data_IF_807732442936
#
_entry.id   IF_807732442936
#
_cell.length_a   1.000
_cell.length_b   1.000
_cell.length_c   1.000
_cell.angle_alpha   90.00
_cell.angle_beta   90.00
_cell.angle_gamma   90.00
#
_symmetry.space_group_name_H-M   'P 1'
#
loop_
_entity.id
_entity.type
_entity.pdbx_description
1 polymer ?
#
# COMPACT_ATOMS: atom_id res chain seq x y z
N UNK A 1 7.38 -29.30 -1.04
CA UNK A 1 6.23 -28.56 -0.54
C UNK A 1 5.01 -28.92 -0.59
N UNK A 2 4.35 -29.34 0.61
CA UNK A 2 2.78 -29.41 0.70
C UNK A 2 2.19 -28.49 0.47
N UNK A 3 0.19 -28.75 0.44
CA UNK A 3 -0.14 -26.95 0.20
C UNK A 3 -0.52 -26.22 1.46
N UNK A 4 -0.36 -27.65 2.71
CA UNK A 4 -0.22 -26.89 3.95
C UNK A 4 1.38 -26.31 4.35
N UNK A 5 2.34 -26.27 3.55
CA UNK A 5 3.65 -25.77 3.82
C UNK A 5 3.15 -24.35 3.30
N UNK A 6 2.15 -24.27 2.03
CA UNK A 6 2.01 -22.98 1.24
C UNK A 6 0.98 -21.80 2.05
N UNK A 7 0.07 -22.69 3.03
CA UNK A 7 -0.85 -21.91 3.79
C UNK A 7 0.37 -21.00 4.92
N UNK A 8 0.51 -22.33 6.12
CA UNK A 8 1.83 -21.87 6.83
C UNK A 8 2.67 -20.31 6.52
N UNK A 9 3.40 -20.48 5.76
CA UNK A 9 3.98 -19.38 4.93
C UNK A 9 3.29 -17.93 4.87
N UNK A 10 1.88 -18.16 4.34
CA UNK A 10 1.28 -17.02 4.18
C UNK A 10 0.80 -16.56 5.73
N UNK A 11 0.64 -17.71 6.30
CA UNK A 11 -0.36 -17.21 7.76
C UNK A 11 1.07 -16.53 8.87
N UNK A 12 2.38 -17.04 8.29
CA UNK A 12 3.33 -16.53 9.55
C UNK A 12 3.69 -15.04 8.69
N UNK A 13 3.90 -14.69 7.33
CA UNK A 13 4.13 -13.79 6.15
C UNK A 13 2.90 -12.97 6.73
N UNK A 14 1.54 -12.95 7.73
CA UNK A 14 0.69 -11.82 7.95
C UNK A 14 0.92 -12.25 9.22
N UNK A 15 1.29 -12.57 10.13
CA UNK A 15 1.34 -12.74 11.66
C UNK A 15 2.89 -11.40 11.78
N UNK A 16 3.73 -12.15 11.02
CA UNK A 16 5.16 -11.61 10.87
C UNK A 16 5.26 -9.67 10.50
N UNK A 17 4.38 -9.28 9.39
CA UNK A 17 3.94 -8.03 9.25
C UNK A 17 2.88 -7.49 10.02
N UNK A 18 1.93 -7.88 10.95
CA UNK A 18 1.02 -7.40 11.98
C UNK A 18 2.14 -7.06 13.57
N UNK A 19 3.34 -7.45 13.87
CA UNK A 19 4.18 -7.57 14.63
C UNK A 19 5.02 -6.25 14.49
N UNK A 20 5.54 -6.56 13.13
CA UNK A 20 6.20 -5.49 12.71
C UNK A 20 5.80 -4.06 12.67
N UNK A 21 4.31 -3.93 12.50
CA UNK A 21 3.67 -2.74 12.31
C UNK A 21 3.59 -2.50 13.89
N UNK A 22 2.99 -3.13 14.66
CA UNK A 22 2.64 -2.93 15.92
C UNK A 22 4.15 -2.14 16.61
N UNK A 23 5.01 -2.87 16.15
CA UNK A 23 6.43 -2.84 16.79
C UNK A 23 6.76 -1.44 16.34
N UNK A 24 6.61 -1.27 15.26
CA UNK A 24 6.80 0.29 14.53
C UNK A 24 6.20 1.65 15.68
N UNK A 25 4.92 1.52 15.64
CA UNK A 25 4.02 2.01 15.98
C UNK A 25 4.61 2.56 17.74
N UNK A 26 5.19 1.36 18.38
CA UNK A 26 5.85 1.95 19.90
C UNK A 26 6.70 2.37 19.68
N UNK A 27 7.57 2.31 18.68
CA UNK A 27 8.88 2.71 18.49
C UNK A 27 9.12 4.23 17.77
N UNK A 28 8.50 4.40 16.15
CA UNK A 28 7.96 5.35 16.17
C UNK A 28 6.78 6.53 16.68
N UNK A 29 6.14 6.25 16.73
CA UNK A 29 5.40 6.78 18.30
C UNK A 29 3.79 7.38 16.99
N UNK A 30 3.93 6.31 16.30
CA UNK A 30 2.51 6.46 15.00
C UNK A 30 2.73 5.27 13.78
N UNK A 31 1.28 4.94 13.93
CA UNK A 31 1.46 3.91 12.71
C UNK A 31 2.25 4.20 11.39
N UNK A 32 2.72 3.00 10.96
CA UNK A 32 3.61 3.35 9.42
C UNK A 32 2.70 3.67 8.13
N UNK A 33 1.51 3.83 8.33
CA UNK A 33 0.84 4.24 6.86
C UNK A 33 0.37 5.65 6.79
N UNK A 34 0.57 6.41 8.02
CA UNK A 34 0.78 7.61 8.54
C UNK A 34 1.97 8.08 8.42
N UNK A 35 3.19 7.72 8.84
CA UNK A 35 4.17 8.04 8.87
C UNK A 35 4.87 8.28 7.58
N UNK A 36 4.57 6.85 6.24
CA UNK A 36 4.62 7.26 5.23
C UNK A 36 4.15 8.08 4.36
N UNK A 37 3.49 8.38 4.73
CA UNK A 37 2.69 9.83 4.16
C UNK A 37 3.27 11.19 4.80
N UNK A 38 3.84 11.24 5.80
CA UNK A 38 4.59 12.62 6.10
C UNK A 38 5.79 12.72 5.98
N UNK A 39 6.38 11.42 5.36
CA UNK A 39 8.11 11.10 4.72
C UNK A 39 7.92 11.56 3.61
N UNK A 40 6.58 11.10 2.88
CA UNK A 40 6.70 11.53 1.68
C UNK A 40 6.83 13.08 1.30
N UNK A 41 5.72 13.84 1.78
CA UNK A 41 5.45 15.16 2.33
C UNK A 41 6.73 15.70 2.18
N UNK A 42 7.57 15.32 3.30
CA UNK A 42 9.01 16.02 4.02
C UNK A 42 9.68 15.78 2.67
N UNK A 43 9.92 14.93 2.01
CA UNK A 43 10.83 14.50 0.93
C UNK A 43 10.61 15.32 -0.42
N UNK A 44 9.74 15.82 -0.57
CA UNK A 44 8.87 16.53 -1.44
C UNK A 44 8.43 18.11 -1.00
N UNK A 45 9.33 18.27 -0.55
CA UNK A 45 9.47 20.02 0.01
C UNK A 45 8.30 20.40 0.74
N UNK A 46 7.75 19.59 1.58
CA UNK A 46 6.22 19.35 2.36
C UNK A 46 5.03 19.72 1.53
N UNK A 47 5.03 19.59 0.16
CA UNK A 47 3.19 19.82 -0.58
C UNK A 47 3.31 18.31 -1.65
N UNK A 48 2.66 17.76 -1.31
CA UNK A 48 2.25 16.82 -3.44
C UNK A 48 0.48 17.02 -3.17
N UNK A 49 -0.12 16.84 -4.30
CA UNK A 49 -1.04 16.37 -4.51
C UNK A 49 -1.85 14.46 -4.14
N UNK A 50 -2.98 14.41 -3.64
CA UNK A 50 -3.58 13.18 -3.06
C UNK A 50 -2.87 12.17 -4.31
N UNK A 51 -3.26 12.84 -5.55
CA UNK A 51 -3.02 11.54 -6.52
C UNK A 51 -1.45 11.08 -6.60
N UNK A 52 -0.65 11.83 -6.38
CA UNK A 52 0.47 11.64 -6.23
C UNK A 52 0.69 10.94 -4.92
N UNK A 53 0.28 11.21 -4.23
CA UNK A 53 0.55 10.24 -2.59
C UNK A 53 -0.44 8.95 -2.71
N UNK A 54 -1.33 8.63 -3.62
CA UNK A 54 -1.80 7.57 -4.14
C UNK A 54 -0.51 6.59 -4.87
N UNK A 55 -0.18 7.28 -5.65
CA UNK A 55 0.82 6.43 -7.26
C UNK A 55 2.33 5.95 -6.16
N UNK A 56 2.71 6.95 -5.75
CA UNK A 56 3.90 6.99 -4.76
C UNK A 56 4.02 6.13 -3.77
N UNK A 57 3.35 6.04 -2.61
CA UNK A 57 2.54 4.98 -1.85
C UNK A 57 2.49 3.80 -1.97
N UNK A 58 1.87 3.89 -2.85
CA UNK A 58 0.56 2.85 -3.72
C UNK A 58 0.33 1.55 -2.71
N UNK A 59 -1.16 2.91 -1.89
CA UNK A 59 -2.01 2.99 -1.50
C UNK A 59 -3.24 3.21 -2.06
N UNK A 60 -4.49 2.45 -1.53
CA UNK A 60 -6.23 2.27 -2.25
C UNK A 60 -6.01 4.44 -1.49
N UNK A 61 -6.86 4.92 -2.75
CA UNK A 61 -7.55 5.94 -2.24
C UNK A 61 -8.23 6.34 -1.22
N UNK A 62 -9.10 5.24 -0.88
CA UNK A 62 -10.04 4.89 -0.09
C UNK A 62 -8.85 5.29 1.42
N UNK A 63 -8.44 4.25 1.54
CA UNK A 63 -7.37 4.13 2.52
C UNK A 63 -6.04 5.56 2.73
N UNK A 64 -5.77 6.11 1.99
CA UNK A 64 -5.13 6.99 2.38
C UNK A 64 -5.98 8.53 2.04
N UNK A 65 -7.27 8.48 2.28
CA UNK A 65 -7.84 9.12 2.55
C UNK A 65 -8.55 9.46 4.03
N UNK A 66 -8.65 8.26 4.51
CA UNK A 66 -8.90 7.76 5.73
C UNK A 66 -7.61 8.77 6.71
N UNK A 67 -6.65 8.22 6.31
CA UNK A 67 -5.30 9.08 7.38
C UNK A 67 -5.03 10.08 6.68
N UNK A 68 -5.30 10.71 5.49
CA UNK A 68 -4.88 12.47 5.68
C UNK A 68 -6.07 12.94 6.85
N UNK A 69 -7.50 12.27 6.58
CA UNK A 69 -8.16 12.83 7.52
C UNK A 69 -7.75 12.76 9.14
N UNK A 70 -7.31 11.74 9.49
CA UNK A 70 -6.56 11.62 10.82
C UNK A 70 -4.99 12.85 11.05
N UNK A 71 -4.65 12.89 10.13
CA UNK A 71 -3.56 13.56 9.59
C UNK A 71 -3.44 15.29 10.10
N UNK A 72 -4.78 15.90 9.19
CA UNK A 72 -5.59 16.73 9.19
C UNK A 72 -5.87 17.31 11.21
N UNK A 73 -6.74 16.01 11.68
CA UNK A 73 -7.43 16.69 12.65
C UNK A 73 -6.37 16.47 13.45
N UNK A 74 -4.98 15.84 13.74
CA UNK A 74 -4.04 15.92 14.52
C UNK A 74 -3.04 17.24 14.11
N UNK A 75 -3.10 18.28 13.39
CA UNK A 75 -2.87 19.66 12.26
C UNK A 75 -1.45 19.53 12.20
N UNK A 76 -1.34 18.28 11.90
CA UNK A 76 -0.15 18.12 11.00
C UNK A 76 -0.07 18.36 9.65
N UNK A 77 -1.02 17.88 9.06
CA UNK A 77 -1.59 18.52 7.34
C UNK A 77 -2.64 19.81 7.40
N UNK A 78 -2.33 20.52 6.08
CA UNK A 78 -3.33 21.09 5.56
C UNK A 78 -3.78 20.60 4.00
N UNK A 79 -5.05 20.39 3.94
CA UNK A 79 -5.55 19.76 2.66
C UNK A 79 -6.03 21.33 1.89
N UNK A 80 -6.48 21.55 0.69
CA UNK A 80 -6.67 22.59 -0.41
C UNK A 80 -7.33 22.20 -1.62
N UNK A 81 -8.06 22.48 -2.03
CA UNK A 81 -8.04 22.55 -3.69
C UNK A 81 -7.10 23.36 -4.66
N UNK A 82 -6.67 22.67 -5.37
CA UNK A 82 -5.53 23.20 -6.41
C UNK A 82 -6.35 24.51 -7.12
N UNK A 83 -5.65 25.88 -7.34
CA UNK A 83 -6.15 26.86 -7.58
C UNK A 83 -6.51 27.02 -9.01
N UNK A 84 -6.24 25.91 -10.42
CA UNK A 84 -6.02 26.21 -11.30
C UNK A 84 -7.03 24.98 -11.80
N UNK A 85 -6.89 23.81 -10.93
CA UNK A 85 -8.32 22.62 -11.15
C UNK A 85 -8.69 22.47 -9.64
N UNK A 86 -9.94 22.33 -9.53
CA UNK A 86 -10.74 22.45 -8.48
C UNK A 86 -11.23 20.53 -8.55
N UNK A 87 -10.62 20.03 -9.15
CA UNK A 87 -10.51 18.60 -9.44
C UNK A 87 -9.04 17.95 -8.78
N UNK A 88 -8.32 18.99 -8.28
CA UNK A 88 -7.00 18.41 -7.40
C UNK A 88 -7.11 18.63 -6.39
N UNK A 89 -6.95 17.82 -5.23
CA UNK A 89 -6.62 18.34 -3.55
C UNK A 89 -5.09 18.06 -3.76
N UNK A 90 -4.47 19.27 -2.91
CA UNK A 90 -3.49 19.24 -2.52
C UNK A 90 -3.54 18.96 -1.62
N UNK A 91 -2.00 18.19 -0.65
CA UNK A 91 -1.85 18.01 0.76
C UNK A 91 -0.54 18.82 1.39
N UNK A 92 -0.40 19.28 1.84
CA UNK A 92 0.73 20.03 2.56
C UNK A 92 0.74 19.76 4.57
N UNK A 93 2.53 19.60 4.70
CA UNK A 93 2.78 19.69 5.65
C UNK A 93 2.59 20.98 6.71
N UNK A 94 1.92 21.00 7.76
CA UNK A 94 1.89 22.24 8.79
C UNK A 94 3.51 22.35 9.64
N UNK A 95 3.75 23.38 9.72
CA UNK A 95 4.76 23.17 10.57
C UNK A 95 4.81 21.97 11.77
N UNK A 96 3.93 22.07 12.97
CA UNK A 96 3.48 20.73 13.57
C UNK A 96 4.03 19.59 12.95
N UNK A 97 3.79 19.03 11.40
CA UNK A 97 3.97 18.14 11.31
C UNK A 97 5.05 17.92 10.50
N UNK A 98 6.08 19.34 10.10
CA UNK A 98 7.18 18.41 10.08
C UNK A 98 8.19 18.67 11.08
N UNK A 99 8.12 19.24 11.93
CA UNK A 99 8.46 19.05 13.57
C UNK A 99 8.26 17.69 13.85
N UNK A 100 7.03 16.75 13.60
CA UNK A 100 6.91 16.29 13.64
C UNK A 100 7.48 14.59 13.46
N UNK A 101 7.64 14.91 11.91
CA UNK A 101 8.35 14.28 11.08
C UNK A 101 9.72 13.94 11.44
N UNK A 102 10.27 15.18 11.66
CA UNK A 102 11.87 15.46 12.02
C UNK A 102 12.38 14.70 13.26
N UNK A 103 11.43 14.48 14.31
CA UNK A 103 11.52 14.09 15.72
C UNK A 103 11.61 12.21 15.35
N UNK A 104 10.74 11.99 14.36
CA UNK A 104 10.73 10.88 14.37
C UNK A 104 11.35 10.10 13.13
N UNK A 105 11.95 10.76 12.69
CA UNK A 105 12.75 9.96 11.56
C UNK A 105 14.33 9.04 12.15
N UNK A 106 14.90 9.71 13.69
CA UNK A 106 16.00 8.73 13.83
C UNK A 106 15.38 7.62 14.22
N UNK A 107 14.24 8.06 15.43
CA UNK A 107 13.46 6.76 15.84
C UNK A 107 13.17 6.01 14.78
N UNK A 108 12.77 5.83 13.98
CA UNK A 108 12.63 4.92 12.74
C UNK A 108 14.10 4.18 12.04
N UNK A 109 14.67 5.12 11.77
CA UNK A 109 16.50 4.61 11.76
C UNK A 109 16.42 4.19 12.73
N UNK A 110 16.83 3.76 13.71
CA UNK A 110 17.02 2.89 15.37
C UNK A 110 16.58 2.05 14.65
N UNK A 111 15.29 1.74 14.85
CA UNK A 111 14.07 1.01 14.78
C UNK A 111 14.42 -0.05 13.61
N UNK A 112 14.72 -0.29 12.43
CA UNK A 112 14.60 -0.58 11.38
C UNK A 112 16.16 -1.39 11.34
N UNK A 113 17.32 -0.24 11.75
CA UNK A 113 18.69 -1.06 12.10
C UNK A 113 18.73 -1.89 13.12
N UNK A 114 18.18 -1.83 14.41
CA UNK A 114 17.70 -2.73 15.03
C UNK A 114 17.05 -3.80 14.87
N UNK A 115 16.49 -4.00 14.44
CA UNK A 115 15.81 -5.10 13.87
C UNK A 115 16.18 -5.78 12.84
N UNK A 116 17.22 -5.41 11.97
CA UNK A 116 17.69 -6.04 11.11
C UNK A 116 19.23 -6.06 11.11
N UNK A 117 20.30 -5.52 12.41
CA UNK A 117 21.32 -5.89 12.58
C UNK A 117 21.67 -7.17 12.78
N UNK A 118 20.73 -8.24 13.51
CA UNK A 118 21.20 -9.56 13.13
C UNK A 118 20.94 -10.29 12.87
N UNK A 119 20.57 -9.87 11.57
CA UNK A 119 20.03 -10.84 10.88
C UNK A 119 21.33 -10.99 9.32
N UNK A 120 21.84 -12.05 9.25
CA UNK A 120 22.90 -12.51 7.90
C UNK A 120 22.49 -11.61 6.60
N UNK A 121 23.44 -10.92 5.96
CA UNK A 121 22.95 -10.31 4.77
C UNK A 121 22.36 -11.34 3.31
N UNK A 122 22.58 -12.39 3.76
CA UNK A 122 22.19 -13.18 3.02
C UNK A 122 20.80 -13.82 3.38
N UNK A 123 20.71 -14.02 4.43
CA UNK A 123 18.92 -13.88 4.29
C UNK A 123 18.10 -12.52 4.12
N UNK A 124 18.32 -11.91 4.62
CA UNK A 124 17.65 -10.35 3.82
C UNK A 124 17.86 -10.23 2.37
N UNK A 125 18.47 -10.91 1.66
CA UNK A 125 19.24 -11.16 0.24
C UNK A 125 18.02 -11.76 -0.43
N UNK A 126 18.00 -13.14 0.66
CA UNK A 126 16.88 -14.12 0.00
C UNK A 126 15.83 -13.81 0.07
N UNK A 127 15.22 -13.18 1.38
CA UNK A 127 13.53 -12.84 1.69
C UNK A 127 13.28 -11.42 1.05
N UNK A 128 14.19 -10.50 0.21
CA UNK A 128 13.88 -9.34 -0.26
C UNK A 128 13.59 -10.05 -1.74
N UNK A 129 14.19 -11.24 -2.15
CA UNK A 129 14.02 -12.48 -3.45
C UNK A 129 12.61 -12.66 -3.30
N UNK A 130 12.18 -13.37 -2.81
CA UNK A 130 11.21 -13.94 -2.55
C UNK A 130 9.75 -13.58 -2.62
N UNK A 131 10.10 -12.18 -1.49
CA UNK A 131 8.65 -11.32 -1.61
C UNK A 131 8.65 -10.57 -2.64
N UNK A 132 9.60 -10.21 -4.00
CA UNK A 132 9.24 -9.98 -5.13
C UNK A 132 9.07 -10.59 -5.74
N UNK A 133 9.38 -12.21 -6.04
CA UNK A 133 8.40 -13.22 -6.58
C UNK A 133 7.24 -13.44 -6.75
N UNK A 134 7.30 -13.39 -5.10
CA UNK A 134 5.62 -13.71 -4.68
C UNK A 134 4.60 -12.43 -4.97
N UNK A 135 4.77 -11.29 -5.39
CA UNK A 135 4.18 -10.20 -5.74
C UNK A 135 4.18 -10.47 -7.26
N UNK A 136 4.65 -10.79 -7.73
CA UNK A 136 5.14 -10.61 -9.46
C UNK A 136 3.62 -11.86 -9.56
N UNK A 137 4.17 -12.89 -8.80
CA UNK A 137 2.82 -14.34 -9.36
C UNK A 137 1.29 -13.79 -8.43
N UNK A 138 1.78 -13.00 -7.38
CA UNK A 138 0.13 -12.38 -7.26
C UNK A 138 -0.11 -11.14 -8.24
N UNK A 139 0.60 -10.65 -8.27
CA UNK A 139 -0.41 -9.65 -9.85
C UNK A 139 -0.22 -10.75 -10.84
N UNK A 140 0.22 -11.78 -11.31
CA UNK A 140 -0.12 -12.57 -12.74
C UNK A 140 -1.42 -13.48 -12.07
N UNK A 141 -1.54 -13.59 -11.09
CA UNK A 141 -2.63 -14.54 -10.48
C UNK A 141 -3.67 -13.54 -10.68
N UNK A 142 -4.30 -12.79 -10.12
CA UNK A 142 -4.87 -11.64 -9.88
C UNK A 142 -5.07 -10.78 -11.20
N UNK A 143 -4.26 -10.33 -12.45
CA UNK A 143 -4.19 -10.03 -13.93
C UNK A 143 -5.12 -10.98 -14.57
N UNK A 144 -4.39 -12.16 -14.48
CA UNK A 144 -5.07 -13.57 -15.02
C UNK A 144 -6.83 -13.48 -14.57
N UNK A 145 -6.90 -13.89 -13.51
CA UNK A 145 -8.41 -13.82 -13.21
C UNK A 145 -9.26 -12.91 -13.63
N UNK A 146 -8.95 -11.78 -13.55
CA UNK A 146 -9.67 -10.37 -14.67
C UNK A 146 -9.58 -11.14 -15.99
N UNK A 147 -8.73 -11.31 -16.42
CA UNK A 147 -8.88 -11.61 -17.73
C UNK A 147 -9.82 -12.83 -18.20
N UNK A 148 -9.29 -13.61 -17.34
CA UNK A 148 -10.50 -15.05 -17.45
C UNK A 148 -11.81 -14.92 -16.97
N UNK A 149 -11.77 -13.83 -15.76
CA UNK A 149 -13.63 -13.77 -16.12
C UNK A 149 -14.48 -12.70 -17.06
N UNK A 150 -13.30 -12.23 -18.02
CA UNK A 150 -13.55 -11.66 -19.38
C UNK A 150 -14.40 -12.53 -20.14
N UNK A 151 -13.05 -13.40 -20.21
CA UNK A 151 -13.64 -14.59 -21.63
C UNK A 151 -14.37 -15.35 -21.01
N UNK A 152 -14.85 -15.46 -19.80
CA UNK A 152 -15.78 -16.37 -19.25
C UNK A 152 -17.11 -15.99 -19.06
N UNK A 153 -16.91 -14.82 -19.18
CA UNK A 153 -18.53 -13.84 -19.74
C UNK A 153 -18.28 -13.95 -21.28
N UNK A 154 -17.77 -13.69 -21.64
CA UNK A 154 -17.92 -13.47 -23.46
C UNK A 154 -18.25 -15.02 -24.12
N UNK A 155 -17.57 -16.02 -23.23
CA UNK A 155 -17.81 -17.62 -23.64
C UNK A 155 -19.37 -17.65 -23.24
N UNK A 156 -20.06 -17.20 -22.20
CA UNK A 156 -21.32 -17.67 -21.86
C UNK A 156 -22.49 -16.37 -22.76
N UNK A 157 -21.78 -15.38 -23.31
CA UNK A 157 -22.77 -14.83 -24.12
C UNK A 157 -22.64 -15.19 -25.82
N UNK A 158 -21.86 -15.73 -26.14
CA UNK A 158 -21.10 -16.29 -27.10
C UNK A 158 -22.65 -17.71 -27.71
N UNK A 159 -22.85 -18.72 -26.37
CA UNK A 159 -23.60 -19.80 -25.80
C UNK A 159 -25.33 -19.07 -25.44
N UNK A 160 -25.36 -17.91 -25.47
CA UNK A 160 -26.66 -17.59 -25.32
C UNK A 160 -27.40 -17.18 -27.14
N UNK A 161 -26.53 -16.62 -27.51
CA UNK A 161 -27.13 -16.43 -29.12
C UNK A 161 -27.39 -17.30 -29.65
N UNK A 162 -26.48 -18.25 -29.69
CA UNK A 162 -27.06 -19.36 -30.91
C UNK A 162 -28.41 -20.16 -30.05
N UNK A 163 -28.73 -20.11 -28.97
CA UNK A 163 -29.89 -21.07 -28.49
C UNK A 163 -31.04 -20.02 -28.87
N UNK A 164 -31.17 -18.59 -29.07
CA UNK A 164 -31.64 -17.76 -29.12
C UNK A 164 -32.30 -18.11 -30.54
N UNK A 165 -31.10 -17.85 -31.30
CA UNK A 165 -31.74 -18.23 -33.32
C UNK A 165 -32.05 -19.17 -33.67
N UNK A 166 -32.25 -20.64 -32.46
CA UNK A 166 -32.33 -21.81 -33.09
C UNK A 166 -34.05 -22.30 -32.35
N UNK A 167 -34.53 -21.25 -31.82
CA UNK A 167 -36.12 -21.22 -31.61
C UNK A 167 -37.19 -20.23 -31.89
N UNK A 168 -36.81 -20.09 -33.18
CA UNK A 168 -38.31 -19.43 -34.07
C UNK A 168 -38.75 -19.71 -35.25
N UNK A 169 -39.43 -20.82 -34.92
CA UNK A 169 -40.32 -21.37 -35.96
C UNK A 169 -40.15 -20.84 -37.99
#
# INVERSE_FOLDING_TARGET
>A
MEEQDRVAIMQQFGRTYRTFMSAFEAQVGHPLPRWRILLALHEQAGESSQKRLVERLRVDPGALTRQLKALEGMGWIARSMDTRDNRVTNVRLTEAGRAATEASLPRRNAFLHDTMAGLPDEALGALSSALKLLETRIGEVTGNAGAGSVAAVAAQQATGDEATQRALP
#
